data_IF_260152258828
#
_entry.id   IF_260152258828
#
_cell.length_a   1.000
_cell.length_b   1.000
_cell.length_c   1.000
_cell.angle_alpha   90.00
_cell.angle_beta   90.00
_cell.angle_gamma   90.00
#
_symmetry.space_group_name_H-M   'P 1'
#
loop_
_entity.id
_entity.type
_entity.pdbx_description
1 polymer ?
#
# COMPACT_ATOMS: atom_id res chain seq x y z
N UNK A 1 -31.55 35.79 -0.64
CA UNK A 1 -31.28 34.29 -1.22
C UNK A 1 -30.34 33.78 -0.49
N UNK A 2 -30.44 33.02 0.02
CA UNK A 2 -29.47 31.91 0.78
C UNK A 2 -29.39 30.76 -0.11
N UNK A 3 -27.77 30.83 -0.47
CA UNK A 3 -26.96 29.67 -0.64
C UNK A 3 -27.33 28.02 0.32
N UNK A 4 -27.80 27.07 0.30
CA UNK A 4 -27.39 25.88 0.86
C UNK A 4 -26.36 25.32 0.52
N UNK A 5 -25.28 25.40 0.95
CA UNK A 5 -23.70 24.66 0.97
C UNK A 5 -24.30 23.11 0.98
N UNK A 6 -23.86 22.29 0.24
CA UNK A 6 -24.28 20.52 0.21
C UNK A 6 -22.86 20.41 1.04
N UNK A 7 -23.37 20.41 2.47
CA UNK A 7 -21.95 19.56 3.32
C UNK A 7 -22.19 18.00 2.75
N UNK A 8 -20.79 18.23 1.95
CA UNK A 8 -20.19 16.61 1.83
C UNK A 8 -20.45 15.55 2.89
N UNK A 9 -21.37 14.78 2.83
CA UNK A 9 -21.37 13.59 3.93
C UNK A 9 -19.83 12.73 3.72
N UNK A 10 -18.78 13.32 4.91
CA UNK A 10 -17.69 12.17 5.15
C UNK A 10 -17.79 11.13 5.53
N UNK A 11 -18.55 10.57 5.06
CA UNK A 11 -18.47 8.64 5.70
C UNK A 11 -16.90 8.23 5.98
N UNK A 12 -16.72 8.58 7.25
CA UNK A 12 -15.39 7.85 8.43
C UNK A 12 -15.87 6.20 8.28
N UNK A 13 -15.82 5.33 7.24
CA UNK A 13 -15.80 4.24 7.54
C UNK A 13 -14.69 3.95 8.32
N UNK A 14 -14.67 4.58 9.65
CA UNK A 14 -13.27 3.21 10.76
C UNK A 14 -13.58 1.73 10.01
N UNK A 15 -12.66 1.76 9.07
CA UNK A 15 -12.92 0.23 9.25
C UNK A 15 -12.07 -0.61 10.23
N UNK A 16 -13.18 -0.70 11.30
CA UNK A 16 -12.37 -1.65 12.44
C UNK A 16 -12.05 -2.81 11.72
N UNK A 17 -11.08 -3.51 11.60
CA UNK A 17 -10.66 -4.95 11.29
C UNK A 17 -10.32 -5.72 12.49
N UNK A 18 -10.86 -6.12 13.78
CA UNK A 18 -10.75 -6.91 14.18
C UNK A 18 -10.64 -8.34 14.37
N UNK A 19 -8.91 -8.57 14.13
CA UNK A 19 -8.48 -9.74 13.97
C UNK A 19 -8.37 -10.14 12.32
N UNK A 20 -7.65 -9.80 11.21
CA UNK A 20 -7.00 -10.62 10.51
C UNK A 20 -7.48 -9.85 9.18
N UNK A 21 -7.43 -8.33 9.05
CA UNK A 21 -7.36 -8.09 7.60
C UNK A 21 -5.60 -8.04 7.61
N UNK A 22 -5.43 -8.84 6.40
CA UNK A 22 -4.60 -8.05 5.66
C UNK A 22 -4.50 -6.89 4.93
N UNK A 23 -3.51 -6.11 5.29
CA UNK A 23 -3.46 -4.98 3.95
C UNK A 23 -3.56 -5.49 2.72
N UNK A 24 -4.30 -4.65 1.93
CA UNK A 24 -4.01 -4.54 0.46
C UNK A 24 -3.45 -4.20 0.02
N UNK A 25 -2.78 -4.32 -1.36
CA UNK A 25 -2.42 -3.24 -2.75
C UNK A 25 -3.10 -2.22 -2.56
N UNK A 26 -4.13 -1.55 -2.77
CA UNK A 26 -4.91 -0.90 -2.80
C UNK A 26 -4.83 0.44 -1.12
N UNK A 27 -4.86 -0.37 0.14
CA UNK A 27 -4.94 0.31 1.00
C UNK A 27 -3.35 1.05 1.11
N UNK A 28 -2.23 0.36 0.80
CA UNK A 28 -0.97 0.74 0.49
C UNK A 28 -0.79 1.57 -0.33
N UNK A 29 -1.24 1.45 -1.67
CA UNK A 29 -1.43 2.94 -2.95
C UNK A 29 -2.35 3.99 -2.33
N UNK A 30 -3.52 3.85 -1.67
CA UNK A 30 -3.76 5.22 -1.51
C UNK A 30 -3.61 6.00 0.14
N UNK A 31 -2.57 5.15 0.83
CA UNK A 31 -1.92 5.98 1.52
C UNK A 31 -0.37 7.18 0.98
N UNK A 32 0.33 6.14 -0.54
CA UNK A 32 1.12 6.56 -1.42
C UNK A 32 0.98 7.75 -1.62
N UNK A 33 -0.71 7.59 -2.32
CA UNK A 33 -1.23 9.32 -2.95
C UNK A 33 -1.61 10.46 -2.30
N UNK A 34 -1.50 10.28 -0.57
CA UNK A 34 -1.22 11.26 0.23
C UNK A 34 0.50 12.13 -0.18
N UNK A 35 0.88 11.44 -0.70
CA UNK A 35 2.89 11.97 -1.19
C UNK A 35 2.56 12.93 -2.25
N UNK A 36 3.11 14.16 -2.38
CA UNK A 36 2.98 14.81 -3.31
C UNK A 36 4.07 14.27 -4.77
N UNK A 37 5.04 13.36 -4.24
CA UNK A 37 5.79 13.06 -5.31
C UNK A 37 5.54 11.45 -5.84
N UNK A 38 4.78 10.58 -5.49
CA UNK A 38 4.82 9.34 -5.43
C UNK A 38 3.80 8.86 -6.55
N UNK A 39 3.42 9.64 -7.31
CA UNK A 39 2.35 9.14 -8.50
C UNK A 39 0.84 9.19 -7.97
N UNK A 40 -0.14 8.64 -9.21
CA UNK A 40 -1.37 8.48 -8.72
C UNK A 40 -1.52 6.83 -8.30
N UNK A 41 -3.18 6.89 -7.89
CA UNK A 41 -3.29 5.43 -6.71
C UNK A 41 -3.49 4.69 -7.93
N UNK A 42 -3.86 5.04 -9.46
CA UNK A 42 -4.27 4.05 -10.37
C UNK A 42 -2.63 3.05 -11.31
N UNK A 43 -1.84 3.84 -11.29
CA UNK A 43 -0.09 4.31 -11.43
C UNK A 43 0.42 2.58 -10.53
N UNK A 44 -0.29 3.01 -8.93
CA UNK A 44 0.75 2.38 -7.89
C UNK A 44 0.09 1.33 -7.73
N UNK A 45 -2.01 0.81 -7.94
CA UNK A 45 -1.91 -0.14 -7.95
C UNK A 45 -1.90 -1.15 -9.84
N UNK A 46 -1.59 -0.28 -10.43
CA UNK A 46 -1.09 -1.13 -11.27
C UNK A 46 -0.02 -2.03 -11.33
N UNK A 47 1.14 -0.95 -10.50
CA UNK A 47 2.76 -2.07 -10.45
C UNK A 47 2.29 -2.68 -9.56
N UNK A 48 1.56 -2.59 -8.12
CA UNK A 48 1.62 -3.54 -7.09
C UNK A 48 0.60 -4.57 -7.42
N UNK A 49 -0.53 -4.91 -8.86
CA UNK A 49 -1.10 -5.28 -8.87
C UNK A 49 -0.66 -6.78 -9.72
N UNK A 50 0.81 -6.07 -10.51
CA UNK A 50 1.69 -6.79 -11.64
C UNK A 50 2.79 -7.45 -10.31
N UNK A 51 3.32 -6.92 -9.65
CA UNK A 51 4.21 -7.64 -8.92
C UNK A 51 3.50 -8.59 -7.30
N UNK A 52 2.21 -8.66 -7.56
CA UNK A 52 1.25 -9.22 -6.53
C UNK A 52 1.10 -10.59 -7.71
N UNK A 53 1.07 -10.27 -8.90
CA UNK A 53 1.00 -11.77 -10.29
C UNK A 53 2.05 -11.87 -10.19
N UNK A 54 3.21 -11.41 -10.04
CA UNK A 54 5.16 -12.29 -10.28
C UNK A 54 5.19 -13.17 -9.25
N UNK A 55 4.95 -12.80 -7.62
CA UNK A 55 5.11 -13.09 -6.40
C UNK A 55 4.23 -14.49 -6.27
N UNK A 56 2.66 -14.65 -7.13
CA UNK A 56 2.66 -15.74 -7.44
C UNK A 56 2.88 -16.59 -8.01
N UNK A 57 3.06 -16.35 -9.35
CA UNK A 57 3.62 -17.05 -10.24
C UNK A 57 5.44 -18.11 -9.64
N UNK A 58 6.12 -16.63 -8.60
CA UNK A 58 7.09 -17.12 -8.43
C UNK A 58 6.51 -18.57 -6.71
N UNK A 59 5.47 -18.21 -6.39
CA UNK A 59 5.09 -19.65 -5.34
C UNK A 59 5.52 -18.33 -4.19
N UNK A 60 5.67 -16.90 -4.40
CA UNK A 60 6.23 -16.20 -2.90
C UNK A 60 4.78 -15.12 -2.93
N UNK A 61 3.95 -15.87 -2.85
CA UNK A 61 2.66 -14.85 -1.93
C UNK A 61 3.21 -14.21 -0.68
N UNK A 62 3.89 -15.14 0.22
CA UNK A 62 3.60 -15.13 1.36
C UNK A 62 4.98 -14.29 2.12
N UNK A 63 6.15 -13.80 0.81
CA UNK A 63 7.17 -12.82 1.19
C UNK A 63 6.62 -11.48 0.58
N UNK A 64 5.50 -11.43 -0.67
CA UNK A 64 5.18 -10.13 -0.93
C UNK A 64 3.78 -9.73 0.00
N UNK A 65 3.54 -10.72 0.46
CA UNK A 65 2.32 -10.19 1.79
C UNK A 65 2.81 -9.72 2.98
N UNK A 66 4.03 -9.71 3.11
CA UNK A 66 4.73 -9.67 4.40
C UNK A 66 5.04 -7.92 4.09
N UNK A 67 6.22 -8.02 2.77
CA UNK A 67 5.97 -6.43 2.40
C UNK A 67 4.85 -5.43 2.53
N UNK A 68 3.94 -5.76 2.25
CA UNK A 68 2.76 -4.94 2.13
C UNK A 68 2.57 -4.66 3.50
N UNK A 69 2.32 -5.52 4.17
CA UNK A 69 2.34 -5.30 5.81
C UNK A 69 3.09 -4.55 6.56
N UNK A 70 4.18 -4.96 5.96
CA UNK A 70 5.48 -3.95 6.60
C UNK A 70 5.09 -2.48 5.76
N UNK A 71 4.92 -1.90 4.52
CA UNK A 71 4.60 -0.70 4.28
C UNK A 71 3.20 -0.35 4.50
N UNK A 72 1.86 -0.96 5.35
CA UNK A 72 1.14 -0.59 5.85
C UNK A 72 1.07 -0.18 7.38
N UNK A 73 2.25 -1.21 7.92
CA UNK A 73 2.90 -0.64 9.33
C UNK A 73 4.09 0.92 9.49
N UNK A 74 4.83 1.19 8.41
CA UNK A 74 5.50 2.11 8.26
C UNK A 74 4.09 4.25 8.48
N UNK A 75 5.02 4.74 9.58
CA UNK A 75 4.64 5.70 10.23
C UNK A 75 4.18 6.70 9.58
N UNK A 76 5.50 7.54 8.24
CA UNK A 76 5.57 7.95 7.57
C UNK A 76 5.97 7.31 6.08
N UNK A 77 5.09 7.32 5.05
CA UNK A 77 5.15 6.40 3.60
C UNK A 77 5.77 7.31 2.73
N UNK A 78 5.90 8.49 2.93
CA UNK A 78 6.10 9.55 2.07
C UNK A 78 7.86 9.82 2.34
N UNK A 79 8.30 8.87 3.38
CA UNK A 79 9.98 9.20 3.30
C UNK A 79 10.20 8.04 3.50
N UNK A 80 11.57 8.27 2.11
CA UNK A 80 12.10 6.85 1.62
C UNK A 80 12.56 6.43 2.47
N UNK A 81 13.59 6.72 3.40
CA UNK A 81 14.14 6.46 4.21
C UNK A 81 13.64 5.68 5.53
N UNK A 82 12.01 6.40 5.66
CA UNK A 82 11.36 5.57 7.06
C UNK A 82 11.15 4.65 6.36
N UNK A 83 10.46 4.42 4.98
CA UNK A 83 10.02 2.76 4.25
C UNK A 83 11.51 1.92 4.24
N UNK A 84 12.57 2.43 3.89
CA UNK A 84 13.97 1.65 3.98
C UNK A 84 14.08 1.33 5.44
N UNK A 85 13.96 1.72 6.09
CA UNK A 85 14.57 1.85 7.43
C UNK A 85 13.81 0.19 8.04
N UNK A 86 12.21 0.49 7.61
CA UNK A 86 11.59 -0.48 8.22
C UNK A 86 11.12 -1.63 7.71
N UNK A 87 11.29 -1.81 6.30
CA UNK A 87 10.82 -2.66 5.13
C UNK A 87 11.89 -3.07 4.20
N UNK A 88 13.31 -2.55 4.21
CA UNK A 88 14.39 -3.20 2.71
C UNK A 88 14.80 -4.75 3.23
N UNK A 89 14.55 -5.56 4.36
CA UNK A 89 14.46 -6.88 4.56
C UNK A 89 13.45 -7.87 3.77
N UNK A 90 11.88 -7.04 3.83
CA UNK A 90 10.79 -7.77 3.48
C UNK A 90 11.26 -7.36 1.85
N UNK A 91 11.45 -6.05 1.06
CA UNK A 91 11.75 -5.74 -0.31
C UNK A 91 12.76 -6.80 -0.64
N UNK A 92 13.95 -7.07 -0.12
CA UNK A 92 14.62 -8.14 -0.38
C UNK A 92 14.65 -8.98 -0.28
N UNK A 93 13.89 -10.15 0.71
CA UNK A 93 12.69 -11.43 0.43
C UNK A 93 12.09 -11.07 -1.05
N UNK A 94 11.43 -10.42 -0.93
CA UNK A 94 10.12 -10.46 -2.82
C UNK A 94 11.63 -10.02 -3.54
N UNK A 95 12.20 -9.21 -3.76
CA UNK A 95 13.43 -9.38 -5.11
C UNK A 95 13.86 -10.79 -5.56
N UNK A 96 14.83 -11.70 -4.00
CA UNK A 96 15.27 -12.80 -4.04
C UNK A 96 14.20 -13.96 -4.76
N UNK A 97 12.68 -13.67 -4.24
CA UNK A 97 12.21 -14.47 -4.74
C UNK A 97 11.89 -14.42 -6.33
N UNK A 98 12.30 -13.20 -7.17
CA UNK A 98 12.22 -12.99 -8.42
C UNK A 98 11.00 -11.97 -9.03
N UNK A 99 10.26 -11.10 -7.78
CA UNK A 99 9.54 -10.59 -8.31
C UNK A 99 10.10 -8.82 -8.56
N UNK A 100 10.08 -8.30 -9.39
CA UNK A 100 10.55 -7.08 -9.62
C UNK A 100 9.54 -6.16 -9.73
N UNK A 101 10.11 -4.89 -9.26
CA UNK A 101 9.27 -3.61 -9.27
C UNK A 101 10.06 -2.42 -10.04
#
# INVERSE_FOLDING_TARGET
MKRLAHLALVASISSFCFTGCKPTTEDVCARFAECEDRGDVEDCNADLNQAEASAKEAECEGEFDAWIECLDGVGDVCDDDNISAACDEKLAAVEQCGVDF
#
